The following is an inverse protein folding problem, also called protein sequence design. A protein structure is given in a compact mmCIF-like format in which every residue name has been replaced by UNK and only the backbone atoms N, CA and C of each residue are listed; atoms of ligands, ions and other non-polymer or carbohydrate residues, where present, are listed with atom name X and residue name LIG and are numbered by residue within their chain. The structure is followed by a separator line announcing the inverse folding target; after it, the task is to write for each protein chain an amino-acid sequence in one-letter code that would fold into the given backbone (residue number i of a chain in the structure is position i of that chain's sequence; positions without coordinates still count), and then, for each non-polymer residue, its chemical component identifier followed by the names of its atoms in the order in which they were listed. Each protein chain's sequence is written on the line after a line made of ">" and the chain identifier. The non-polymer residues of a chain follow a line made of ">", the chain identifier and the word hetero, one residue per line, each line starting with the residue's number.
data_IF_619754742135
#
_entry.id   IF_619754742135
#
_cell.length_a   1.000
_cell.length_b   1.000
_cell.length_c   1.000
_cell.angle_alpha   90.00
_cell.angle_beta   90.00
_cell.angle_gamma   90.00
#
_symmetry.space_group_name_H-M   'P 1'
#
loop_
_entity.id
_entity.type
_entity.pdbx_description
1 polymer ?
#
# COMPACT_ATOMS: atom_id res chain seq x y z
N UNK A 1 4.62 9.62 -4.26
CA UNK A 1 4.49 10.13 -5.50
C UNK A 1 4.54 12.00 -5.60
N UNK A 2 4.46 12.43 -3.90
CA UNK A 2 4.38 13.73 -4.58
C UNK A 2 5.08 14.73 -5.05
N UNK A 3 4.59 16.02 -6.14
CA UNK A 3 5.35 16.66 -6.99
C UNK A 3 5.46 15.91 -8.27
N UNK A 4 5.06 14.72 -8.62
CA UNK A 4 4.50 14.44 -9.82
C UNK A 4 2.94 14.79 -10.34
N UNK A 5 3.09 14.83 -11.71
CA UNK A 5 2.08 15.15 -12.19
C UNK A 5 1.16 14.04 -12.80
N UNK A 6 -0.02 13.92 -13.14
CA UNK A 6 -0.64 13.12 -13.52
C UNK A 6 -0.01 11.78 -14.48
N UNK A 7 0.33 12.47 -15.00
CA UNK A 7 0.92 11.65 -16.48
C UNK A 7 2.60 10.60 -16.00
N UNK A 8 3.23 11.55 -15.35
CA UNK A 8 4.30 11.07 -14.14
C UNK A 8 4.24 10.05 -13.56
N UNK A 9 2.87 10.32 -12.75
CA UNK A 9 2.69 9.37 -12.32
C UNK A 9 1.87 7.81 -13.00
N UNK A 10 1.40 7.78 -13.93
CA UNK A 10 1.37 6.84 -14.76
C UNK A 10 2.52 6.24 -15.22
N UNK A 11 3.48 6.99 -16.00
CA UNK A 11 4.98 6.07 -16.25
C UNK A 11 5.24 5.37 -15.34
N UNK A 12 5.46 6.03 -14.06
CA UNK A 12 6.19 5.79 -12.68
C UNK A 12 5.72 4.39 -12.65
N UNK A 13 4.42 4.21 -12.38
CA UNK A 13 3.46 3.04 -11.91
C UNK A 13 3.93 1.97 -13.18
N UNK A 14 3.95 2.66 -14.43
CA UNK A 14 4.07 1.32 -15.72
C UNK A 14 6.09 0.69 -15.30
N UNK A 15 7.02 1.72 -14.91
CA UNK A 15 8.49 1.05 -14.94
C UNK A 15 7.89 0.42 -14.01
N UNK A 16 7.47 0.56 -12.28
CA UNK A 16 7.45 -0.55 -11.29
C UNK A 16 7.05 -1.86 -12.15
N UNK A 17 5.87 -2.26 -12.79
CA UNK A 17 5.32 -3.20 -13.70
C UNK A 17 6.59 -3.90 -14.38
N UNK A 18 7.17 -3.01 -15.05
CA UNK A 18 8.00 -3.61 -15.87
C UNK A 18 9.37 -4.23 -15.43
N UNK A 19 10.36 -3.55 -14.04
CA UNK A 19 10.73 -4.10 -13.04
C UNK A 19 10.11 -5.42 -12.24
N UNK A 20 9.14 -5.22 -12.76
CA UNK A 20 8.34 -6.30 -11.45
C UNK A 20 8.61 -7.46 -12.31
N UNK A 21 8.03 -7.64 -13.57
CA UNK A 21 8.02 -8.61 -15.22
C UNK A 21 9.65 -8.89 -15.10
N UNK A 22 10.45 -8.09 -15.19
CA UNK A 22 12.15 -8.82 -14.93
C UNK A 22 12.43 -9.68 -13.77
N UNK A 23 11.37 -9.84 -13.03
CA UNK A 23 11.83 -10.30 -11.75
C UNK A 23 12.50 -9.47 -10.41
N UNK A 24 12.12 -8.03 -10.58
CA UNK A 24 12.85 -7.23 -9.54
C UNK A 24 12.06 -7.07 -8.41
N UNK A 25 12.17 -7.22 -7.01
CA UNK A 25 11.55 -6.48 -6.22
C UNK A 25 11.54 -4.65 -5.45
N UNK A 26 10.69 -4.85 -5.60
CA UNK A 26 10.53 -2.92 -5.33
C UNK A 26 9.79 -2.73 -3.94
N UNK A 27 10.36 -2.05 -3.47
CA UNK A 27 10.43 -1.22 -1.75
C UNK A 27 9.65 0.14 -2.49
N UNK A 28 8.22 0.50 -1.85
CA UNK A 28 7.94 1.28 -1.94
C UNK A 28 7.59 2.02 -0.53
N UNK A 29 7.95 3.10 0.40
CA UNK A 29 7.50 4.06 1.32
C UNK A 29 6.52 5.29 0.75
N UNK A 30 5.51 5.62 1.54
CA UNK A 30 4.53 6.14 0.92
C UNK A 30 3.32 6.38 1.95
N UNK A 31 3.35 7.39 2.11
CA UNK A 31 1.62 7.78 3.10
C UNK A 31 0.34 7.86 1.87
N UNK A 32 0.58 8.01 0.44
CA UNK A 32 -0.52 8.07 -0.05
C UNK A 32 -0.84 6.30 -0.28
N UNK A 33 -2.18 6.62 0.43
CA UNK A 33 -2.69 5.16 0.64
C UNK A 33 -3.18 4.71 -1.09
N UNK A 34 -4.09 5.81 -1.57
CA UNK A 34 -4.30 5.14 -3.00
C UNK A 34 -3.76 4.75 -4.31
N UNK A 35 -2.01 5.32 -4.06
CA UNK A 35 -1.79 4.52 -4.81
C UNK A 35 -0.93 3.56 -4.44
N UNK A 36 -0.90 2.90 -3.19
CA UNK A 36 -0.48 1.59 -3.06
C UNK A 36 -1.36 0.11 -3.53
N UNK A 37 -3.02 0.96 -3.00
CA UNK A 37 -3.53 -0.38 -3.73
C UNK A 37 -3.42 -0.60 -5.11
N UNK A 38 -3.04 -0.13 -6.06
CA UNK A 38 -3.04 -0.08 -7.52
C UNK A 38 -1.72 -0.77 -7.63
N UNK A 39 -0.78 -0.68 -7.23
CA UNK A 39 0.83 -0.92 -7.06
C UNK A 39 1.25 -2.01 -6.65
N UNK A 40 0.88 -2.51 -5.22
CA UNK A 40 1.54 -3.47 -4.51
C UNK A 40 1.13 -4.70 -4.20
N UNK A 41 1.84 -5.63 -3.93
CA UNK A 41 1.43 -6.95 -4.08
C UNK A 41 1.31 -7.43 -2.66
N UNK A 42 1.74 -6.46 -1.80
CA UNK A 42 1.71 -6.87 -0.35
C UNK A 42 2.04 -5.73 0.51
N UNK A 43 1.31 -5.03 1.75
CA UNK A 43 1.26 -3.87 2.49
C UNK A 43 1.67 -4.18 3.88
N UNK A 44 2.65 -3.30 4.01
CA UNK A 44 3.19 -2.96 5.20
C UNK A 44 2.68 -2.13 6.12
N UNK A 45 2.01 -1.91 7.04
CA UNK A 45 1.93 -0.74 7.77
C UNK A 45 2.42 -0.68 9.08
N UNK A 46 3.15 0.49 9.54
CA UNK A 46 3.90 1.00 10.28
C UNK A 46 3.62 1.79 11.52
N UNK A 47 3.85 1.91 12.63
CA UNK A 47 2.74 2.59 13.51
C UNK A 47 4.07 2.63 14.95
N UNK A 48 4.92 3.48 14.66
CA UNK A 48 5.31 3.69 16.59
C UNK A 48 6.73 3.12 16.16
N UNK A 49 7.60 2.75 14.78
CA UNK A 49 8.67 2.00 14.63
C UNK A 49 8.71 0.57 14.65
N UNK A 50 7.21 -0.13 14.53
CA UNK A 50 6.68 -1.54 14.58
C UNK A 50 5.92 -1.55 13.54
N UNK A 51 6.25 -2.57 13.03
CA UNK A 51 5.40 -3.08 11.77
C UNK A 51 3.82 -3.80 12.26
N UNK A 52 2.82 -3.26 12.34
CA UNK A 52 1.81 -4.10 12.73
C UNK A 52 0.54 -4.35 11.68
N UNK A 53 0.94 -4.78 10.70
CA UNK A 53 0.58 -5.03 9.42
C UNK A 53 1.42 -5.42 8.43
N UNK A 54 1.16 -6.54 7.73
CA UNK A 54 2.59 -6.90 6.74
C UNK A 54 1.94 -8.64 5.83
N UNK A 55 0.88 -7.87 4.59
CA UNK A 55 0.52 -9.08 4.36
C UNK A 55 -0.13 -8.62 2.62
N UNK A 56 -1.01 -9.52 2.59
CA UNK A 56 -1.83 -8.97 0.71
C UNK A 56 -2.77 -8.15 1.20
N UNK A 57 -3.30 -6.93 0.59
CA UNK A 57 -4.71 -6.37 0.94
C UNK A 57 -5.73 -7.45 1.25
N UNK A 58 -5.81 -8.33 0.47
CA UNK A 58 -7.20 -8.99 1.03
C UNK A 58 -6.81 -9.82 2.54
N UNK A 59 -5.69 -10.51 2.74
CA UNK A 59 -5.57 -10.86 3.79
C UNK A 59 -5.31 -10.31 5.23
N UNK A 60 -5.05 -8.70 4.97
CA UNK A 60 -4.81 -7.70 5.95
C UNK A 60 -6.55 -7.55 6.13
N UNK A 61 -7.35 -7.34 5.11
CA UNK A 61 -8.99 -6.76 5.00
C UNK A 61 -9.36 -8.41 6.22
N UNK A 62 -9.51 -9.68 6.09
CA UNK A 62 -9.29 -10.74 6.75
C UNK A 62 -9.09 -10.75 7.85
N UNK A 63 -8.15 -10.27 8.44
CA UNK A 63 -7.15 -10.56 9.27
C UNK A 63 -7.91 -9.54 10.85
N UNK A 64 -8.26 -8.24 10.24
CA UNK A 64 -8.58 -6.94 11.05
C UNK A 64 -10.08 -7.15 11.03
N UNK A 65 -10.99 -8.39 10.55
CA UNK A 65 -12.69 -8.04 10.45
C UNK A 65 -13.08 -6.98 9.85
N UNK A 66 -12.35 -6.20 8.60
CA UNK A 66 -12.84 -5.68 8.11
C UNK A 66 -13.98 -5.81 6.91
N UNK A 67 -14.95 -5.05 6.76
CA UNK A 67 -16.23 -5.51 5.47
C UNK A 67 -15.33 -5.82 4.43
N UNK A 68 -15.76 -6.38 3.52
CA UNK A 68 -15.24 -6.07 2.04
C UNK A 68 -15.40 -4.67 1.18
N UNK A 69 -16.41 -4.10 1.52
CA UNK A 69 -16.52 -2.57 1.60
C UNK A 69 -15.41 -1.84 2.15
N UNK A 70 -14.57 -2.33 3.39
CA UNK A 70 -13.79 -1.22 3.90
C UNK A 70 -12.43 -0.91 2.95
N UNK A 71 -12.09 0.50 3.17
CA UNK A 71 -10.64 0.59 2.46
C UNK A 71 -9.48 0.18 2.90
N UNK A 72 -8.41 0.30 2.14
CA UNK A 72 -7.18 0.39 2.79
C UNK A 72 -7.10 1.60 3.72
N UNK A 73 -7.63 2.82 3.15
CA UNK A 73 -7.40 3.81 4.21
C UNK A 73 -8.16 3.58 5.70
N UNK A 74 -9.17 2.87 5.65
CA UNK A 74 -10.18 2.24 6.96
C UNK A 74 -9.25 1.85 7.69
N UNK A 75 -8.82 0.62 7.14
CA UNK A 75 -7.71 -0.22 7.76
C UNK A 75 -6.38 0.37 8.37
N UNK A 76 -5.32 1.31 7.87
CA UNK A 76 -4.81 2.08 7.90
C UNK A 76 -5.28 2.82 8.98
N UNK A 77 -6.41 3.58 9.44
CA UNK A 77 -6.76 4.58 10.16
C UNK A 77 -6.82 3.51 11.84
N UNK A 78 -7.85 2.17 11.06
CA UNK A 78 -8.15 1.57 12.69
C UNK A 78 -6.93 0.97 13.16
N UNK A 79 -5.82 0.30 12.55
CA UNK A 79 -4.22 -0.11 13.09
C UNK A 79 -3.55 1.02 13.48
N UNK A 80 -3.66 2.33 13.03
CA UNK A 80 -3.11 3.50 13.77
C UNK A 80 -3.37 4.60 14.40
N UNK A 81 -4.67 3.83 14.87
CA UNK A 81 -5.68 4.84 16.19
C UNK A 81 -4.87 4.79 17.38
N UNK A 82 -4.40 5.53 18.03
CA UNK A 82 -3.89 6.31 19.47
C UNK A 82 -4.86 5.61 20.59
N UNK A 83 -4.33 5.28 21.63
CA UNK A 83 -5.43 5.06 22.43
C UNK A 83 -5.35 6.40 23.65
#
# INVERSE_FOLDING_TARGET
>A
MIGLDPKAIKNTKKVFKELKEKGKTILVSTHLIDSVETIADRIMIMKDGNIVGNDTLSNLKSQFSATDDSSLEDLFLELTKDE
#
